data_IF_271031505417
#
_entry.id   IF_271031505417
#
_cell.length_a   1.000
_cell.length_b   1.000
_cell.length_c   1.000
_cell.angle_alpha   90.00
_cell.angle_beta   90.00
_cell.angle_gamma   90.00
#
_symmetry.space_group_name_H-M   'P 1'
#
loop_
_entity.id
_entity.type
_entity.pdbx_description
1 polymer ?
#
# COMPACT_ATOMS: atom_id res chain seq x y z
N UNK A 1 -47.43 -11.59 28.55
CA UNK A 1 -46.76 -12.59 27.15
C UNK A 1 -45.96 -11.49 26.78
N UNK A 2 -44.55 -12.19 26.56
CA UNK A 2 -42.95 -11.55 26.30
C UNK A 2 -42.79 -11.22 24.63
N UNK A 3 -42.92 -9.94 24.99
CA UNK A 3 -42.01 -9.20 23.67
C UNK A 3 -40.99 -9.23 23.11
N UNK A 4 -40.62 -10.35 22.59
CA UNK A 4 -39.30 -10.79 22.10
C UNK A 4 -38.51 -9.16 21.09
N UNK A 5 -37.86 -9.12 21.93
CA UNK A 5 -36.53 -7.67 21.31
C UNK A 5 -36.15 -8.32 20.37
N UNK A 6 -36.12 -8.05 18.95
CA UNK A 6 -35.20 -8.68 17.71
C UNK A 6 -34.09 -7.93 17.87
N UNK A 7 -32.89 -8.46 18.32
CA UNK A 7 -31.31 -7.58 18.61
C UNK A 7 -31.02 -7.99 17.06
N UNK A 8 -30.87 -7.14 16.31
CA UNK A 8 -30.31 -6.96 14.65
C UNK A 8 -28.26 -6.91 14.94
N UNK A 9 -28.04 -7.72 14.84
CA UNK A 9 -26.41 -7.77 15.03
C UNK A 9 -25.91 -7.96 13.52
N UNK A 10 -25.74 -6.08 13.33
CA UNK A 10 -24.48 -5.88 12.14
C UNK A 10 -23.55 -6.18 12.16
N UNK A 11 -23.09 -7.59 11.16
CA UNK A 11 -22.23 -8.02 10.83
C UNK A 11 -21.45 -7.19 10.06
N UNK A 12 -20.46 -6.20 10.69
CA UNK A 12 -19.47 -5.21 10.13
C UNK A 12 -18.73 -6.33 8.96
N UNK A 13 -18.66 -6.62 7.99
CA UNK A 13 -17.96 -7.02 6.85
C UNK A 13 -16.55 -6.34 6.79
N UNK A 14 -15.72 -6.64 6.83
CA UNK A 14 -14.17 -6.50 6.38
C UNK A 14 -14.20 -5.03 5.24
N UNK A 15 -13.69 -4.17 5.52
CA UNK A 15 -14.14 -3.40 3.99
C UNK A 15 -12.89 -4.19 3.52
N UNK A 16 -13.08 -4.76 2.35
CA UNK A 16 -12.18 -5.35 1.03
C UNK A 16 -11.66 -3.91 0.42
N UNK A 17 -10.45 -3.64 -0.26
CA UNK A 17 -9.52 -2.98 -0.89
C UNK A 17 -9.46 -3.67 -1.93
N UNK A 18 -10.44 -3.31 -2.83
CA UNK A 18 -10.51 -3.92 -4.23
C UNK A 18 -10.07 -3.36 -5.08
N UNK A 19 -9.32 -4.23 -6.55
CA UNK A 19 -8.99 -3.32 -7.91
C UNK A 19 -9.94 -2.29 -7.81
N UNK A 20 -11.04 -2.01 -7.39
CA UNK A 20 -12.14 -0.68 -7.64
C UNK A 20 -11.74 0.69 -6.43
N UNK A 21 -11.75 0.13 -5.44
CA UNK A 21 -11.07 1.15 -4.52
C UNK A 21 -9.98 2.23 -4.97
N UNK A 22 -10.74 3.50 -5.17
CA UNK A 22 -10.07 4.34 -5.72
C UNK A 22 -8.78 5.09 -4.89
N UNK A 23 -8.69 4.74 -3.38
CA UNK A 23 -7.96 5.07 -2.15
C UNK A 23 -6.89 4.30 -2.51
N UNK A 24 -6.87 2.76 -3.00
CA UNK A 24 -5.56 2.17 -2.99
C UNK A 24 -4.87 2.39 -4.69
N UNK A 25 -6.03 2.86 -5.70
CA UNK A 25 -5.26 2.68 -6.81
C UNK A 25 -4.59 4.24 -7.41
N UNK A 26 -3.50 5.09 -7.39
CA UNK A 26 -3.23 5.74 -8.13
C UNK A 26 -4.06 6.71 -9.20
N UNK A 27 -4.40 7.62 -8.91
CA UNK A 27 -5.07 9.07 -10.15
C UNK A 27 -4.07 8.33 -11.36
N UNK A 28 -4.77 9.17 -12.46
CA UNK A 28 -4.37 8.77 -14.08
C UNK A 28 -2.58 9.42 -13.60
N UNK A 29 -2.61 10.42 -13.14
CA UNK A 29 -1.52 11.50 -12.93
C UNK A 29 -0.15 11.23 -12.74
N UNK A 30 -0.65 10.17 -11.91
CA UNK A 30 0.49 9.32 -10.91
C UNK A 30 0.46 7.46 -11.36
N UNK A 31 -0.32 7.35 -12.45
CA UNK A 31 -0.22 6.13 -12.45
C UNK A 31 0.79 5.81 -14.01
N UNK A 32 2.05 6.24 -13.79
CA UNK A 32 3.00 6.07 -14.58
C UNK A 32 4.29 5.57 -15.02
N UNK A 33 4.95 5.02 -15.51
CA UNK A 33 6.31 4.55 -15.21
C UNK A 33 6.99 5.41 -14.94
N UNK A 34 8.01 5.44 -13.52
CA UNK A 34 8.69 5.88 -12.95
C UNK A 34 9.93 6.18 -14.16
N UNK A 35 10.32 7.60 -14.12
CA UNK A 35 11.36 7.90 -15.52
C UNK A 35 12.43 8.06 -14.40
N UNK A 36 12.71 8.00 -13.42
CA UNK A 36 13.91 8.21 -12.48
C UNK A 36 14.87 6.47 -12.55
N UNK A 37 16.10 6.43 -11.57
CA UNK A 37 15.90 5.17 -11.20
C UNK A 37 15.53 4.57 -10.18
N UNK A 38 14.94 3.26 -10.46
CA UNK A 38 13.98 2.47 -9.32
C UNK A 38 14.61 1.04 -9.16
N UNK A 39 14.68 0.92 -8.02
CA UNK A 39 15.04 -0.26 -7.53
C UNK A 39 13.35 -0.74 -6.96
N UNK A 40 13.33 -1.71 -7.12
CA UNK A 40 12.38 -2.76 -6.61
C UNK A 40 13.09 -3.74 -5.99
N UNK A 41 12.69 -4.33 -4.54
CA UNK A 41 12.91 -4.96 -3.49
C UNK A 41 11.51 -6.11 -3.48
N UNK A 42 11.41 -7.45 -3.88
CA UNK A 42 10.45 -8.49 -3.81
C UNK A 42 11.18 -9.59 -2.47
N UNK A 43 9.69 -9.20 -1.50
CA UNK A 43 10.07 -9.84 -0.46
C UNK A 43 9.02 -10.76 0.04
N UNK A 44 9.17 -12.01 1.25
CA UNK A 44 7.80 -12.11 1.94
C UNK A 44 7.60 -11.58 2.72
N UNK A 45 6.22 -11.46 2.60
CA UNK A 45 5.22 -11.08 3.90
C UNK A 45 5.84 -10.88 4.39
N UNK A 46 5.88 -11.58 5.75
CA UNK A 46 6.79 -11.68 7.28
C UNK A 46 8.12 -10.88 6.73
N UNK A 47 8.25 -9.97 5.81
CA UNK A 47 9.45 -9.17 6.18
C UNK A 47 9.52 -7.76 6.01
N UNK A 48 8.17 -7.74 4.66
CA UNK A 48 7.73 -6.52 4.13
C UNK A 48 7.77 -5.04 5.40
N UNK A 49 6.98 -5.60 6.29
CA UNK A 49 6.86 -4.79 7.71
C UNK A 49 7.93 -4.16 8.24
N UNK A 50 9.24 -5.08 8.47
CA UNK A 50 10.33 -4.26 8.76
C UNK A 50 11.00 -3.54 7.71
N UNK A 51 10.80 -4.48 6.18
CA UNK A 51 11.95 -3.82 5.76
C UNK A 51 11.41 -2.05 5.34
N UNK A 52 9.99 -1.81 5.09
CA UNK A 52 9.44 -0.45 5.20
C UNK A 52 9.58 0.27 5.97
N UNK A 53 9.66 -0.19 7.72
CA UNK A 53 9.63 0.37 8.48
C UNK A 53 11.64 1.09 8.49
N UNK A 54 12.29 -0.20 7.85
CA UNK A 54 13.80 0.59 8.19
C UNK A 54 14.10 1.74 7.13
N UNK A 55 13.20 1.31 5.96
CA UNK A 55 13.16 2.06 4.75
C UNK A 55 12.76 3.48 5.10
N UNK A 56 11.65 3.53 5.91
CA UNK A 56 11.40 4.86 6.14
C UNK A 56 12.00 5.85 6.83
N UNK A 57 12.15 4.96 8.27
CA UNK A 57 13.59 5.44 9.02
C UNK A 57 14.89 5.90 8.21
N UNK A 58 15.34 5.20 7.30
CA UNK A 58 16.71 5.46 6.43
C UNK A 58 16.03 7.13 5.59
N UNK A 59 15.26 7.00 5.07
CA UNK A 59 14.85 7.96 4.00
C UNK A 59 14.02 8.85 4.41
N UNK A 60 13.74 8.77 6.01
CA UNK A 60 12.58 9.95 6.98
C UNK A 60 11.33 10.42 6.22
N UNK A 61 10.77 9.10 5.98
CA UNK A 61 9.32 9.36 5.45
C UNK A 61 8.74 9.48 6.34
N UNK A 62 7.91 10.18 6.51
CA UNK A 62 6.91 10.25 7.39
C UNK A 62 5.88 9.04 8.04
N UNK A 63 5.67 8.57 7.01
CA UNK A 63 4.43 7.05 7.11
C UNK A 63 5.13 6.14 8.31
N UNK A 64 4.29 5.71 9.01
CA UNK A 64 4.65 4.46 9.57
C UNK A 64 4.04 3.00 8.84
N UNK A 65 4.99 2.33 9.43
CA UNK A 65 4.39 0.32 8.62
C UNK A 65 3.34 0.53 9.44
N UNK A 66 2.35 -0.49 8.71
CA UNK A 66 1.23 -1.77 9.39
C UNK A 66 1.68 -3.08 9.29
N UNK A 67 0.92 -3.73 10.07
CA UNK A 67 0.66 -5.47 10.08
C UNK A 67 0.01 -5.66 8.64
N UNK A 68 -0.38 -4.73 7.84
CA UNK A 68 -1.38 -4.80 6.72
C UNK A 68 -0.52 -4.93 5.91
N UNK A 69 0.42 -3.77 6.00
CA UNK A 69 1.31 -3.53 4.82
C UNK A 69 2.01 -4.46 3.49
N UNK A 70 1.42 -4.11 2.64
CA UNK A 70 2.28 -5.23 1.40
C UNK A 70 3.05 -4.58 0.78
N UNK A 71 3.45 -3.44 0.83
CA UNK A 71 4.74 -2.60 -0.22
C UNK A 71 5.37 -0.94 0.27
N UNK A 72 6.00 -0.37 0.06
CA UNK A 72 6.32 0.85 0.57
C UNK A 72 7.35 1.22 -0.73
N UNK A 73 7.15 2.49 -0.75
CA UNK A 73 8.07 3.47 -1.56
C UNK A 73 8.94 4.43 -0.77
N UNK A 74 9.63 5.02 -1.27
CA UNK A 74 10.44 5.79 -0.33
C UNK A 74 11.68 6.59 -1.85
N UNK A 75 11.86 8.09 -1.61
CA UNK A 75 12.50 8.52 -2.82
C UNK A 75 13.98 8.81 -2.03
N UNK A 76 14.68 7.92 -2.39
CA UNK A 76 16.23 7.46 -2.29
C UNK A 76 17.56 8.45 -2.58
N UNK A 77 16.74 8.79 -3.48
CA UNK A 77 17.98 10.02 -4.25
C UNK A 77 17.31 11.11 -4.75
N UNK A 78 17.61 12.33 -5.60
CA UNK A 78 17.06 13.11 -6.30
C UNK A 78 16.35 12.60 -7.74
N UNK A 79 16.75 11.76 -8.16
CA UNK A 79 16.07 11.34 -9.19
C UNK A 79 15.90 9.67 -9.14
N UNK A 80 16.04 9.03 -7.59
CA UNK A 80 15.51 8.06 -7.34
C UNK A 80 15.00 7.51 -6.32
N UNK A 81 14.05 5.75 -6.90
CA UNK A 81 12.87 5.75 -5.99
C UNK A 81 13.42 4.46 -5.37
N UNK A 82 13.09 3.61 -4.07
CA UNK A 82 13.10 2.42 -3.84
C UNK A 82 11.76 1.99 -3.28
N UNK A 83 11.57 0.81 -4.06
CA UNK A 83 9.82 0.41 -4.16
C UNK A 83 10.30 -1.33 -3.06
N UNK A 84 9.44 -1.71 -2.26
CA UNK A 84 9.77 -2.63 -1.12
C UNK A 84 8.08 -3.18 -1.39
N UNK A 85 7.87 -4.76 -2.48
CA UNK A 85 6.79 -5.24 -2.23
C UNK A 85 6.66 -7.30 -2.14
N UNK A 86 5.43 -7.46 -1.58
CA UNK A 86 5.31 -8.68 -1.27
C UNK A 86 5.52 -9.38 -3.06
N UNK A 87 6.30 -10.74 -2.77
CA UNK A 87 7.13 -11.26 -3.69
C UNK A 87 5.65 -12.65 -4.34
N UNK A 88 4.32 -12.85 -3.23
CA UNK A 88 3.59 -13.74 -3.84
C UNK A 88 2.03 -12.99 -3.37
N UNK A 89 1.11 -13.37 -3.53
CA UNK A 89 -0.26 -12.87 -3.85
C UNK A 89 -0.17 -12.50 -2.31
N UNK A 90 -1.14 -11.42 -1.71
CA UNK A 90 -1.53 -11.86 0.17
C UNK A 90 -2.41 -10.73 -0.13
N UNK A 91 -3.65 -10.81 0.94
CA UNK A 91 -4.53 -10.06 1.26
C UNK A 91 -5.05 -9.50 0.22
N UNK A 92 -5.59 -10.75 -0.83
CA UNK A 92 -6.11 -10.10 -2.52
C UNK A 92 -5.37 -9.15 -3.14
N UNK A 93 -4.66 -8.96 -2.73
CA UNK A 93 -3.41 -7.91 -3.81
C UNK A 93 -2.08 -8.73 -4.31
N UNK A 94 -1.85 -8.55 -5.50
CA UNK A 94 -0.98 -9.31 -6.51
C UNK A 94 0.40 -8.11 -6.11
N UNK A 95 1.67 -9.19 -6.38
CA UNK A 95 3.08 -8.05 -6.22
C UNK A 95 2.79 -7.20 -7.35
N UNK A 96 2.75 -6.86 -8.43
CA UNK A 96 2.02 -6.27 -9.72
C UNK A 96 1.15 -4.63 -9.35
N UNK A 97 0.14 -5.49 -8.61
CA UNK A 97 -0.80 -4.24 -8.01
C UNK A 97 -0.19 -3.44 -7.06
N UNK A 98 0.40 -4.05 -5.84
CA UNK A 98 1.10 -3.38 -4.99
C UNK A 98 2.52 -2.52 -5.75
N UNK A 99 2.88 -2.71 -6.69
CA UNK A 99 3.81 -2.29 -7.40
C UNK A 99 3.76 -0.95 -8.10
N UNK A 100 2.33 -1.40 -8.92
CA UNK A 100 1.32 -0.03 -9.42
C UNK A 100 1.17 0.93 -8.78
N UNK A 101 0.45 0.78 -7.19
CA UNK A 101 0.35 1.28 -5.87
C UNK A 101 1.40 1.93 -5.35
N UNK A 102 2.35 2.08 -5.40
CA UNK A 102 3.81 2.19 -4.39
C UNK A 102 4.81 2.76 -5.62
N UNK A 103 4.52 2.67 -7.29
CA UNK A 103 4.78 3.71 -8.62
C UNK A 103 4.49 5.23 -8.26
N UNK A 104 3.31 4.85 -7.74
CA UNK A 104 2.03 6.14 -7.83
C UNK A 104 2.87 7.01 -6.73
N UNK A 105 3.21 6.50 -5.18
CA UNK A 105 4.31 7.01 -4.74
C UNK A 105 5.54 7.59 -4.95
N UNK A 106 5.84 7.12 -5.84
CA UNK A 106 7.36 7.49 -6.22
C UNK A 106 7.09 8.25 -7.33
N UNK A 107 6.00 8.80 -8.32
CA UNK A 107 5.70 9.59 -9.19
C UNK A 107 4.56 11.03 -8.49
N UNK A 108 4.96 11.14 -7.58
CA UNK A 108 4.63 11.91 -6.22
C UNK A 108 2.84 11.93 -5.68
N UNK A 109 2.20 10.60 -6.25
CA UNK A 109 1.40 10.82 -5.45
C UNK A 109 0.86 11.22 -4.17
N UNK A 110 0.53 11.58 -2.78
CA UNK A 110 1.11 11.80 -1.30
C UNK A 110 0.43 11.04 -0.98
N UNK A 111 0.80 10.25 0.60
CA UNK A 111 0.21 9.13 1.66
C UNK A 111 -1.09 9.25 1.91
N UNK A 112 -1.72 10.73 2.12
CA UNK A 112 -3.51 10.67 2.03
C UNK A 112 -4.09 10.51 1.02
N UNK A 113 -3.23 9.62 0.11
CA UNK A 113 -4.53 9.01 -1.22
C UNK A 113 -5.44 9.96 -1.71
N UNK A 114 -4.96 11.35 -1.91
CA UNK A 114 -6.22 11.79 -2.78
C UNK A 114 -6.25 11.36 -4.02
N UNK A 115 -7.41 11.85 -4.20
CA UNK A 115 -7.75 11.74 -6.17
C UNK A 115 -7.55 12.88 -7.00
#
# INVERSE_FOLDING_TARGET
>A
MFRLALAALLISTPALAGKHDASWNPPARFDNAYTGKLTVIKLPQKQVVTACAKLFASYKVAAKSSFTQRGCAAITGKTSCTVIVIDKPYALATPKAVLRHELGHCNGWPANHPD
#
